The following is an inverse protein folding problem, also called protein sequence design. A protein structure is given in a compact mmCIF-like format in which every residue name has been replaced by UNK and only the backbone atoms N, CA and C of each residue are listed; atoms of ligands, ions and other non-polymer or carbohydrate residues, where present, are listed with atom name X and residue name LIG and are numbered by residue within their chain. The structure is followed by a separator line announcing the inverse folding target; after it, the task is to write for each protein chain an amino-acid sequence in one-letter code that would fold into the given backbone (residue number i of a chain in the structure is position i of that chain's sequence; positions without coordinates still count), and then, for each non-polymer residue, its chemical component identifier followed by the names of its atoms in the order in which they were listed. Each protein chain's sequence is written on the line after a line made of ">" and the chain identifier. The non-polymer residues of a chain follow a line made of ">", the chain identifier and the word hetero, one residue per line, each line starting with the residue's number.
data_IF_792093724777
#
_entry.id   IF_792093724777
#
_cell.length_a   1.000
_cell.length_b   1.000
_cell.length_c   1.000
_cell.angle_alpha   90.00
_cell.angle_beta   90.00
_cell.angle_gamma   90.00
#
_symmetry.space_group_name_H-M   'P 1'
#
loop_
_entity.id
_entity.type
_entity.pdbx_description
1 polymer ?
#
# COMPACT_ATOMS: atom_id res chain seq x y z
N UNK A 1 7.86 1.09 17.44
CA UNK A 1 6.45 0.14 17.98
C UNK A 1 5.55 0.49 16.44
N UNK A 2 5.69 -0.24 15.38
CA UNK A 2 4.91 -0.65 14.85
C UNK A 2 3.01 0.36 14.94
N UNK A 3 2.97 1.27 14.24
CA UNK A 3 1.53 1.66 14.68
C UNK A 3 0.64 1.19 13.79
N UNK A 4 0.04 -0.66 14.29
CA UNK A 4 -0.64 -1.58 13.86
C UNK A 4 -2.25 -0.34 13.58
N UNK A 5 -2.71 -0.14 12.78
CA UNK A 5 -4.76 0.54 12.85
C UNK A 5 -5.59 -0.35 12.06
N UNK A 6 -6.18 -1.01 12.74
CA UNK A 6 -7.86 -1.25 11.48
C UNK A 6 -8.62 -0.27 11.59
N UNK A 7 -8.93 -0.27 10.25
CA UNK A 7 -10.21 0.43 10.06
C UNK A 7 -10.93 0.77 8.47
N UNK A 8 -12.12 1.19 8.92
CA UNK A 8 -12.99 0.63 7.74
C UNK A 8 -12.33 1.58 6.35
N UNK A 9 -11.91 0.71 4.90
CA UNK A 9 -11.55 1.42 3.67
C UNK A 9 -12.73 2.68 3.77
N UNK A 10 -12.38 4.15 3.51
CA UNK A 10 -13.15 5.12 3.06
C UNK A 10 -12.93 5.30 2.07
N UNK A 11 -11.69 5.36 1.25
CA UNK A 11 -11.69 6.35 0.03
C UNK A 11 -10.31 5.57 -0.81
N UNK A 12 -10.50 5.47 -2.04
CA UNK A 12 -9.41 5.19 -2.59
C UNK A 12 -8.76 6.02 -4.19
N UNK A 13 -7.37 6.09 -3.56
CA UNK A 13 -7.09 7.62 -4.17
C UNK A 13 -6.66 7.40 -5.54
N UNK A 14 -5.49 6.17 -5.85
CA UNK A 14 -5.16 5.47 -6.75
C UNK A 14 -5.00 3.89 -6.18
N UNK A 15 -3.91 3.59 -7.38
CA UNK A 15 -3.65 2.25 -7.08
C UNK A 15 -2.62 1.80 -5.57
N UNK A 16 -1.93 3.16 -5.46
CA UNK A 16 -0.89 2.80 -4.33
C UNK A 16 -1.28 3.49 -2.89
N UNK A 17 -2.34 4.36 -3.12
CA UNK A 17 -2.40 5.42 -2.06
C UNK A 17 -4.39 5.06 -1.39
N UNK A 18 -5.16 4.66 -0.68
CA UNK A 18 -5.81 4.35 0.01
C UNK A 18 -6.27 5.23 1.43
N UNK A 19 -7.39 5.61 1.95
CA UNK A 19 -7.69 6.35 2.83
C UNK A 19 -8.05 5.50 4.21
N UNK A 20 -8.25 4.81 5.07
CA UNK A 20 -8.30 3.74 6.14
C UNK A 20 -8.93 4.78 7.32
N UNK A 21 -10.39 5.25 7.41
CA UNK A 21 -10.93 5.96 8.59
C UNK A 21 -10.34 6.96 8.14
N UNK A 22 -9.35 7.85 8.88
CA UNK A 22 -9.40 9.26 8.59
C UNK A 22 -7.67 9.53 8.25
N UNK A 23 -7.44 8.35 8.52
CA UNK A 23 -5.45 8.37 7.75
C UNK A 23 -5.37 8.07 6.49
N UNK A 24 -4.53 8.82 5.70
CA UNK A 24 -4.25 8.44 4.01
C UNK A 24 -3.16 7.48 4.34
N UNK A 25 -3.01 6.44 3.55
CA UNK A 25 -2.43 5.32 3.69
C UNK A 25 -1.22 5.18 2.06
N UNK A 26 -0.26 5.49 1.89
CA UNK A 26 0.50 4.86 0.81
C UNK A 26 1.27 3.50 1.34
N UNK A 27 1.21 2.68 0.39
CA UNK A 27 1.83 1.41 0.32
C UNK A 27 3.22 1.59 0.25
N UNK A 28 3.79 0.66 1.40
CA UNK A 28 5.17 1.06 1.59
C UNK A 28 5.75 -0.21 0.58
N UNK A 29 6.77 -0.15 -0.32
CA UNK A 29 7.56 -0.69 -1.15
C UNK A 29 7.25 -0.97 -2.56
N UNK A 30 5.92 -0.11 -2.73
CA UNK A 30 5.19 -0.56 -4.42
C UNK A 30 4.57 1.00 -4.67
N UNK A 31 4.60 0.98 -5.84
CA UNK A 31 4.10 2.42 -6.47
C UNK A 31 3.76 1.52 -7.99
N UNK A 32 2.52 2.33 -8.03
CA UNK A 32 1.21 2.30 -9.06
C UNK A 32 1.75 3.29 -10.34
N UNK A 33 1.05 2.89 -11.45
CA UNK A 33 1.74 4.20 -12.10
C UNK A 33 0.63 5.72 -12.15
N UNK A 34 1.25 6.99 -12.39
CA UNK A 34 0.76 8.12 -11.55
C UNK A 34 -0.75 8.31 -12.59
N UNK A 35 -1.26 9.19 -12.67
CA UNK A 35 -2.35 9.81 -13.34
C UNK A 35 -2.06 10.14 -14.43
N UNK A 36 -2.16 9.43 -15.42
CA UNK A 36 -2.41 9.91 -16.99
C UNK A 36 -0.84 9.49 -17.57
N UNK A 37 -0.60 8.13 -16.58
CA UNK A 37 0.00 6.76 -16.83
C UNK A 37 -0.91 5.76 -17.48
N UNK A 38 -0.31 5.32 -18.45
CA UNK A 38 -1.47 3.53 -19.09
C UNK A 38 -0.96 3.13 -18.02
N UNK A 39 -1.87 1.75 -17.56
CA UNK A 39 -2.50 1.25 -15.96
C UNK A 39 -2.71 2.05 -14.96
N UNK A 40 -2.45 2.89 -14.75
CA UNK A 40 -3.34 3.94 -13.43
C UNK A 40 -4.55 3.49 -13.11
N UNK A 41 -5.73 3.71 -14.57
CA UNK A 41 -6.85 3.10 -13.92
C UNK A 41 -7.39 1.52 -13.19
N UNK A 42 -6.42 0.58 -14.13
CA UNK A 42 -6.12 -0.68 -14.07
C UNK A 42 -5.95 -1.04 -12.43
N UNK A 43 -4.64 -0.37 -12.15
CA UNK A 43 -4.12 -0.22 -10.81
C UNK A 43 -4.84 -0.05 -9.98
N UNK A 44 -6.07 1.07 -9.92
CA UNK A 44 -6.70 1.75 -9.13
C UNK A 44 -7.67 0.93 -9.08
N UNK A 45 -8.65 0.26 -10.31
CA UNK A 45 -9.38 -0.89 -9.93
C UNK A 45 -9.49 -2.27 -9.57
N UNK A 46 -8.24 -2.42 -9.40
CA UNK A 46 -7.91 -3.46 -8.88
C UNK A 46 -7.64 -3.55 -6.98
N UNK A 47 -7.36 -2.27 -6.58
CA UNK A 47 -7.45 -1.88 -5.44
C UNK A 47 -8.77 -1.45 -4.94
N UNK A 48 -9.72 -1.06 -5.49
CA UNK A 48 -11.37 -0.89 -5.57
C UNK A 48 -11.81 -2.23 -5.54
N UNK A 49 -11.12 -3.45 -6.18
CA UNK A 49 -11.93 -4.86 -6.08
C UNK A 49 -11.48 -5.41 -5.02
N UNK A 50 -9.61 -5.01 -4.43
CA UNK A 50 -8.98 -6.33 -3.08
C UNK A 50 -9.26 -5.83 -1.92
N UNK A 51 -9.51 -4.19 -2.12
CA UNK A 51 -10.26 -3.36 -0.78
C UNK A 51 -11.01 -2.55 -1.03
N UNK A 52 -12.40 -3.04 -1.44
CA UNK A 52 -13.58 -2.27 -1.11
C UNK A 52 -14.04 -1.27 -0.21
N UNK A 53 -13.97 -0.38 -0.95
CA UNK A 53 -15.14 0.75 0.37
C UNK A 53 -15.52 0.23 1.13
N UNK A 54 -15.50 0.42 2.57
CA UNK A 54 -16.53 -0.15 3.58
C UNK A 54 -15.99 -1.81 4.65
N UNK A 55 -14.84 -2.09 3.65
CA UNK A 55 -13.85 -3.17 4.08
C UNK A 55 -12.93 -3.32 5.02
N UNK A 56 -13.11 -3.50 6.09
CA UNK A 56 -12.04 -3.67 7.23
C UNK A 56 -10.81 -4.08 6.64
N UNK A 57 -9.85 -2.89 7.09
CA UNK A 57 -8.27 -3.22 6.67
C UNK A 57 -7.34 -2.83 7.58
N UNK A 58 -6.31 -3.76 8.00
CA UNK A 58 -5.30 -3.82 8.99
C UNK A 58 -4.50 -2.98 7.89
N UNK A 59 -3.81 -2.23 8.91
CA UNK A 59 -2.60 -1.40 8.26
C UNK A 59 -1.45 -1.40 9.10
N UNK A 60 -0.21 -2.11 8.71
CA UNK A 60 1.02 -2.41 9.57
C UNK A 60 1.65 -0.66 8.65
N UNK A 61 2.38 0.04 9.63
CA UNK A 61 3.08 1.15 9.15
C UNK A 61 4.30 0.87 9.65
N UNK A 62 5.00 1.14 8.48
CA UNK A 62 6.64 0.92 8.38
C UNK A 62 7.99 1.62 9.26
N UNK A 63 7.66 0.89 10.29
CA UNK A 63 8.81 1.43 11.50
C UNK A 63 10.11 2.28 10.63
N UNK A 64 10.47 2.03 9.75
CA UNK A 64 11.82 2.64 8.71
C UNK A 64 11.03 4.29 8.16
N UNK A 65 10.18 4.29 7.98
CA UNK A 65 9.47 5.08 7.43
C UNK A 65 7.88 5.89 8.27
N UNK A 66 7.87 6.14 9.17
CA UNK A 66 7.06 6.44 10.09
C UNK A 66 6.96 7.97 9.95
N UNK A 67 7.82 8.67 9.91
CA UNK A 67 7.81 10.28 9.52
C UNK A 67 6.74 10.83 8.13
N UNK A 68 6.50 9.55 7.40
CA UNK A 68 5.39 9.80 6.29
C UNK A 68 6.25 10.83 5.45
N UNK A 69 5.72 9.98 4.02
CA UNK A 69 5.85 11.46 2.83
C UNK A 69 4.72 12.44 2.87
N UNK A 70 4.94 13.72 3.56
CA UNK A 70 4.21 14.52 3.70
C UNK A 70 2.64 14.41 4.66
N UNK A 71 2.79 13.98 5.35
CA UNK A 71 1.54 13.58 6.48
C UNK A 71 0.71 12.52 5.85
N UNK A 72 1.04 11.32 5.43
CA UNK A 72 0.45 10.16 4.89
C UNK A 72 1.47 9.26 5.69
N UNK A 73 0.60 8.01 6.55
CA UNK A 73 1.42 6.72 6.70
C UNK A 73 1.95 6.14 5.48
N UNK A 74 3.15 5.24 5.91
CA UNK A 74 3.76 4.34 4.48
C UNK A 74 3.48 2.88 5.44
N UNK A 75 2.46 2.25 4.87
CA UNK A 75 2.45 1.19 5.50
C UNK A 75 1.69 -0.36 4.67
N UNK A 76 2.03 -1.19 4.98
CA UNK A 76 1.11 -2.66 4.22
C UNK A 76 -0.30 -2.60 4.79
N UNK A 77 -1.23 -3.31 3.91
CA UNK A 77 -2.53 -3.14 3.65
C UNK A 77 -3.06 -4.23 3.45
N UNK A 78 -3.81 -4.55 4.30
CA UNK A 78 -4.30 -5.92 4.76
C UNK A 78 -5.95 -5.89 4.71
N UNK A 79 -6.71 -6.52 3.22
CA UNK A 79 -8.05 -6.51 3.37
C UNK A 79 -8.74 -7.76 2.90
N UNK A 80 -9.39 -8.47 4.17
CA UNK A 80 -9.79 -9.32 4.59
C UNK A 80 -8.45 -10.71 4.07
N UNK A 81 -7.71 -10.26 4.68
CA UNK A 81 -6.41 -11.40 4.90
C UNK A 81 -5.65 -11.27 3.98
N UNK A 82 -5.55 -10.38 2.81
CA UNK A 82 -5.14 -9.92 1.24
C UNK A 82 -3.93 -9.45 1.49
N UNK A 83 -2.86 -9.62 1.20
CA UNK A 83 -2.19 -8.27 1.16
C UNK A 83 -2.04 -7.33 -0.09
N UNK A 84 -2.38 -6.25 -0.04
CA UNK A 84 -2.58 -5.23 -1.22
C UNK A 84 -1.35 -4.97 -2.08
N UNK A 85 -0.30 -4.55 -0.93
CA UNK A 85 1.14 -4.35 -1.57
C UNK A 85 1.84 -5.76 -2.36
N UNK A 86 1.58 -7.06 -2.07
CA UNK A 86 1.94 -8.16 -2.54
C UNK A 86 1.02 -8.38 -3.85
N UNK A 87 -0.64 -8.22 -3.55
CA UNK A 87 -1.11 -8.30 -4.58
C UNK A 87 -0.92 -7.97 -5.86
N UNK A 88 -0.61 -6.07 -5.88
CA UNK A 88 -0.83 -5.58 -6.51
C UNK A 88 0.80 -5.81 -7.41
N UNK A 89 1.95 -5.52 -6.93
CA UNK A 89 2.91 -6.48 -7.59
C UNK A 89 2.93 -7.90 -8.16
N UNK A 90 2.35 -8.91 -7.73
CA UNK A 90 2.13 -9.84 -8.60
C UNK A 90 1.28 -9.95 -9.28
N UNK A 91 0.14 -8.82 -9.62
CA UNK A 91 -0.60 -8.65 -10.76
C UNK A 91 0.05 -7.58 -11.85
N UNK A 92 1.21 -7.12 -11.62
CA UNK A 92 2.20 -6.33 -12.71
C UNK A 92 1.23 -4.80 -12.31
N UNK A 93 0.67 -4.85 -11.32
CA UNK A 93 -0.05 -3.36 -11.39
C UNK A 93 0.90 -2.23 -10.80
N UNK A 94 1.62 -2.49 -9.88
CA UNK A 94 2.76 -2.14 -9.35
C UNK A 94 4.11 -1.92 -9.14
N UNK A 95 5.37 -1.55 -9.33
CA UNK A 95 6.83 -1.59 -9.39
C UNK A 95 7.23 -1.90 -7.96
N UNK A 96 8.45 -2.16 -7.73
CA UNK A 96 9.06 -2.44 -6.78
C UNK A 96 10.08 -1.41 -6.49
N UNK A 97 9.70 -0.38 -5.06
CA UNK A 97 10.33 0.38 -5.16
C UNK A 97 11.75 0.73 -4.29
N UNK A 98 12.65 0.01 -4.84
CA UNK A 98 14.06 -0.38 -4.31
C UNK A 98 14.74 0.26 -3.36
N UNK A 99 14.44 1.55 -3.76
CA UNK A 99 15.12 2.64 -3.24
C UNK A 99 15.09 2.58 -1.70
N UNK A 100 13.62 2.09 -1.33
CA UNK A 100 13.46 1.95 0.00
C UNK A 100 13.57 0.66 0.64
N UNK A 101 13.73 -0.13 0.16
CA UNK A 101 14.43 -1.62 0.71
C UNK A 101 15.38 -1.50 2.00
N UNK A 102 16.27 -0.48 1.70
CA UNK A 102 17.35 -0.14 2.98
C UNK A 102 16.71 0.38 4.20
N UNK A 103 15.97 0.91 4.18
CA UNK A 103 14.94 1.48 5.16
C UNK A 103 13.66 0.53 5.72
N UNK A 104 12.82 0.11 5.02
CA UNK A 104 11.95 -0.41 5.11
C UNK A 104 11.80 -1.81 6.16
N UNK A 105 11.12 -1.88 7.41
CA UNK A 105 11.05 -2.47 7.66
C UNK A 105 10.58 -4.34 6.99
N UNK A 106 9.63 -4.15 6.07
CA UNK A 106 9.14 -5.21 4.91
C UNK A 106 10.32 -5.45 3.94
N UNK A 107 11.44 -5.50 3.72
CA UNK A 107 12.18 -5.72 2.76
C UNK A 107 12.70 -7.04 3.10
N UNK A 108 12.49 -7.75 4.40
CA UNK A 108 12.73 -8.68 4.24
C UNK A 108 11.86 -10.13 4.06
N UNK A 109 10.40 -9.27 3.43
CA UNK A 109 9.20 -9.85 3.24
C UNK A 109 9.64 -10.96 1.72
N UNK A 110 8.82 -12.60 1.91
CA UNK A 110 9.13 -13.12 0.83
C UNK A 110 8.51 -12.10 -0.39
N UNK A 111 7.67 -11.44 -0.15
CA UNK A 111 7.14 -10.41 -1.74
C UNK A 111 7.38 -9.58 -2.38
N UNK A 112 8.74 -8.76 -1.65
CA UNK A 112 9.36 -7.47 -2.11
C UNK A 112 10.37 -7.93 -2.65
N UNK A 113 11.31 -8.87 -2.90
CA UNK A 113 11.90 -9.19 -4.09
C UNK A 113 12.89 -8.41 -3.54
N UNK A 114 14.03 -7.36 -2.55
CA UNK A 114 14.48 -6.65 -2.16
C UNK A 114 15.83 -7.40 -1.76
N UNK A 115 16.92 -6.91 -2.81
CA UNK A 115 18.35 -8.12 -2.37
C UNK A 115 18.51 -8.21 -0.94
#
# INVERSE_FOLDING_TARGET
>A
MAACLTGGVTYIVDGDTLDVGSTRVRLALVNTPEAGQTGYQEAKDFTVQTCPVGTQALVDEDDGQTAGSYGRMIAVVYCGGVNLNEALLRSGYAELVAYYCSVSEFADQAWTGCP
#
